data_IF_282448170467
#
_entry.id   IF_282448170467
#
_cell.length_a   1.000
_cell.length_b   1.000
_cell.length_c   1.000
_cell.angle_alpha   90.00
_cell.angle_beta   90.00
_cell.angle_gamma   90.00
#
_symmetry.space_group_name_H-M   'P 1'
#
loop_
_entity.id
_entity.type
_entity.pdbx_description
1 polymer ?
#
# COMPACT_ATOMS: atom_id res chain seq x y z
N UNK A 1 -23.96 -56.32 39.01
CA UNK A 1 -24.64 -54.77 38.73
C UNK A 1 -23.68 -54.43 37.60
N UNK A 2 -23.68 -53.93 36.24
CA UNK A 2 -23.54 -53.70 35.38
C UNK A 2 -23.85 -51.81 35.32
N UNK A 3 -22.25 -50.55 35.12
CA UNK A 3 -22.51 -49.92 34.68
C UNK A 3 -21.11 -50.00 34.19
N UNK A 4 -21.17 -49.70 32.57
CA UNK A 4 -19.79 -49.65 31.49
C UNK A 4 -20.32 -48.48 31.22
N UNK A 5 -19.51 -47.45 31.82
CA UNK A 5 -20.08 -45.82 30.70
C UNK A 5 -18.73 -45.89 29.75
N UNK A 6 -19.55 -46.15 27.99
CA UNK A 6 -18.91 -46.18 27.28
C UNK A 6 -19.16 -44.66 26.48
N UNK A 7 -18.05 -43.78 27.10
CA UNK A 7 -17.76 -42.64 25.90
C UNK A 7 -17.69 -42.75 24.72
N UNK A 8 -18.61 -42.58 23.79
CA UNK A 8 -18.67 -42.25 22.66
C UNK A 8 -17.94 -41.17 22.08
N UNK A 9 -16.77 -41.24 21.80
CA UNK A 9 -15.71 -39.85 20.67
C UNK A 9 -16.76 -39.85 20.06
N UNK A 10 -17.77 -38.81 20.08
CA UNK A 10 -18.24 -38.18 18.50
C UNK A 10 -16.95 -38.06 18.41
N UNK A 11 -16.62 -38.82 16.75
CA UNK A 11 -16.27 -38.37 15.47
C UNK A 11 -16.18 -36.93 15.15
N UNK A 12 -14.82 -36.32 15.36
CA UNK A 12 -15.24 -34.77 15.14
C UNK A 12 -15.29 -34.56 13.53
N UNK A 13 -15.97 -34.19 12.61
CA UNK A 13 -16.16 -33.58 11.51
C UNK A 13 -15.14 -32.73 10.99
N UNK A 14 -13.81 -33.00 11.09
CA UNK A 14 -13.15 -32.42 10.72
C UNK A 14 -13.12 -32.05 8.77
N UNK A 15 -13.90 -33.05 8.52
CA UNK A 15 -13.74 -32.74 6.80
C UNK A 15 -13.99 -31.56 5.85
N UNK A 16 -15.11 -30.64 6.87
CA UNK A 16 -16.06 -30.08 5.81
C UNK A 16 -15.53 -28.16 5.86
N UNK A 17 -14.69 -27.86 6.80
CA UNK A 17 -14.03 -26.48 7.27
C UNK A 17 -12.45 -26.51 6.32
N UNK A 18 -11.69 -27.68 6.08
CA UNK A 18 -10.81 -27.80 5.36
C UNK A 18 -10.86 -27.74 3.88
N UNK A 19 -12.01 -28.34 3.19
CA UNK A 19 -12.29 -28.08 1.82
C UNK A 19 -12.57 -26.70 2.43
N UNK A 20 -13.73 -26.09 2.66
CA UNK A 20 -14.02 -24.15 2.51
C UNK A 20 -12.48 -23.35 2.57
N UNK A 21 -11.73 -23.87 3.43
CA UNK A 21 -10.44 -23.32 3.69
C UNK A 21 -9.67 -22.94 2.20
N UNK A 22 -9.18 -24.55 1.78
CA UNK A 22 -8.56 -25.03 0.48
C UNK A 22 -9.61 -24.33 -0.53
N UNK A 23 -10.79 -24.37 -0.51
CA UNK A 23 -11.47 -23.72 -2.09
C UNK A 23 -11.49 -22.26 -1.42
N UNK A 24 -11.36 -21.44 -0.82
CA UNK A 24 -10.69 -19.61 -0.07
C UNK A 24 -9.71 -19.45 -0.10
N UNK A 25 -8.74 -20.29 -0.27
CA UNK A 25 -7.21 -19.86 -0.21
C UNK A 25 -7.11 -20.07 -1.95
N UNK A 26 -7.39 -21.44 -2.74
CA UNK A 26 -7.41 -21.51 -4.31
C UNK A 26 -7.90 -19.91 -4.92
N UNK A 27 -9.43 -19.40 -4.04
CA UNK A 27 -9.80 -18.40 -4.87
C UNK A 27 -8.83 -17.07 -4.85
N UNK A 28 -8.52 -16.78 -3.63
CA UNK A 28 -7.69 -15.76 -3.05
C UNK A 28 -6.07 -16.21 -4.18
N UNK A 29 -5.66 -17.43 -4.17
CA UNK A 29 -4.62 -17.52 -5.30
C UNK A 29 -4.52 -16.88 -6.54
N UNK A 30 -5.48 -17.34 -6.94
CA UNK A 30 -6.61 -17.09 -8.57
C UNK A 30 -6.23 -15.59 -8.40
N UNK A 31 -7.52 -14.95 -7.65
CA UNK A 31 -7.16 -13.26 -7.65
C UNK A 31 -5.96 -12.72 -7.38
N UNK A 32 -4.97 -13.12 -6.88
CA UNK A 32 -3.63 -12.39 -6.56
C UNK A 32 -3.03 -12.64 -7.98
N UNK A 33 -2.85 -13.87 -8.27
CA UNK A 33 -2.47 -14.18 -10.18
C UNK A 33 -2.95 -13.39 -11.33
N UNK A 34 -3.75 -13.50 -11.07
CA UNK A 34 -4.82 -12.20 -11.82
C UNK A 34 -4.43 -10.88 -11.57
N UNK A 35 -4.72 -10.02 -10.83
CA UNK A 35 -4.28 -8.90 -10.59
C UNK A 35 -3.55 -8.38 -10.18
N UNK A 36 -2.65 -9.39 -9.66
CA UNK A 36 -1.07 -9.45 -9.90
C UNK A 36 -0.18 -9.34 -11.34
N UNK A 37 -0.93 -10.20 -12.48
CA UNK A 37 -0.08 -10.11 -13.40
C UNK A 37 -1.09 -8.64 -13.91
N UNK A 38 -1.67 -8.03 -14.13
CA UNK A 38 -2.47 -6.72 -14.40
C UNK A 38 -1.64 -5.80 -13.73
N UNK A 39 -0.89 -6.02 -12.42
CA UNK A 39 -0.04 -5.15 -11.67
C UNK A 39 1.37 -5.19 -12.75
N UNK A 40 1.96 -6.33 -12.60
CA UNK A 40 3.36 -6.83 -13.07
C UNK A 40 3.22 -5.64 -14.67
N UNK A 41 2.12 -5.73 -15.46
CA UNK A 41 1.86 -5.47 -16.57
C UNK A 41 2.28 -4.02 -16.96
N UNK A 42 1.50 -3.41 -15.90
CA UNK A 42 1.77 -1.92 -15.74
C UNK A 42 2.60 -0.81 -15.61
N UNK A 43 3.66 -2.36 -14.56
CA UNK A 43 4.63 -1.26 -13.93
C UNK A 43 6.19 -2.21 -14.77
N UNK A 44 5.93 -3.34 -15.38
CA UNK A 44 6.93 -3.95 -17.24
C UNK A 44 6.92 -2.56 -18.05
N UNK A 45 5.38 -2.09 -17.98
CA UNK A 45 5.27 -1.11 -19.04
C UNK A 45 6.03 0.26 -18.74
N UNK A 46 6.37 0.96 -17.29
CA UNK A 46 6.93 2.35 -17.53
C UNK A 46 8.55 2.53 -17.89
N UNK A 47 8.41 3.52 -18.96
CA UNK A 47 9.75 4.01 -19.81
C UNK A 47 10.60 4.58 -18.87
N UNK A 48 9.67 5.64 -18.24
CA UNK A 48 10.66 6.48 -16.72
C UNK A 48 9.50 6.95 -15.86
N UNK A 49 10.05 7.53 -14.93
CA UNK A 49 10.12 8.40 -13.70
C UNK A 49 9.97 9.74 -13.58
N UNK A 50 9.23 10.73 -13.13
CA UNK A 50 9.12 11.85 -13.20
C UNK A 50 8.45 12.51 -11.81
N UNK A 51 9.33 13.54 -11.41
CA UNK A 51 8.58 14.18 -10.09
C UNK A 51 7.96 15.56 -10.58
N UNK A 52 6.43 15.84 -9.86
CA UNK A 52 5.60 16.69 -10.18
C UNK A 52 5.25 17.65 -8.98
N UNK A 53 6.02 18.85 -8.63
CA UNK A 53 5.25 19.33 -7.55
C UNK A 53 4.00 19.60 -7.42
N UNK A 54 3.16 20.04 -6.35
CA UNK A 54 1.54 20.64 -6.20
C UNK A 54 2.19 22.14 -6.71
N UNK A 55 1.24 23.08 -6.82
CA UNK A 55 -0.71 21.74 -7.43
C UNK A 55 -0.43 20.97 -8.44
N UNK A 56 0.19 21.23 -9.54
CA UNK A 56 0.23 20.90 -10.93
C UNK A 56 0.39 19.24 -10.88
N UNK A 57 0.92 18.70 -9.72
CA UNK A 57 0.38 16.78 -9.68
C UNK A 57 -0.90 16.76 -9.47
N UNK A 58 -1.95 17.55 -8.47
CA UNK A 58 -3.14 17.46 -8.16
C UNK A 58 -4.00 17.40 -9.86
N UNK A 59 -3.71 18.80 -10.60
CA UNK A 59 -3.95 18.88 -11.78
C UNK A 59 -3.82 17.83 -13.13
N UNK A 60 -2.36 16.88 -12.64
CA UNK A 60 -2.55 15.68 -13.28
C UNK A 60 -3.37 14.99 -12.86
N UNK A 61 -3.75 14.51 -11.61
CA UNK A 61 -4.52 13.31 -11.24
C UNK A 61 -5.79 13.77 -11.77
N UNK A 62 -6.19 14.84 -11.51
CA UNK A 62 -7.87 15.00 -11.82
C UNK A 62 -7.63 15.39 -13.24
N UNK A 63 -6.50 15.07 -14.23
CA UNK A 63 -6.68 15.30 -15.86
C UNK A 63 -7.37 16.87 -16.37
N UNK A 64 -6.84 17.93 -15.51
CA UNK A 64 -6.96 19.21 -15.63
C UNK A 64 -5.66 19.99 -16.86
N UNK A 65 -4.39 19.25 -15.87
CA UNK A 65 -3.39 19.51 -16.51
C UNK A 65 -3.06 17.98 -17.47
N UNK A 66 -2.74 18.70 -19.37
CA UNK A 66 -2.48 17.43 -20.34
C UNK A 66 -1.19 17.14 -20.51
N UNK A 67 -0.38 18.38 -20.49
CA UNK A 67 0.54 18.83 -21.03
C UNK A 67 1.73 18.89 -19.64
N UNK A 68 2.95 18.25 -20.15
CA UNK A 68 3.99 18.20 -18.77
C UNK A 68 5.43 18.42 -19.91
N UNK A 69 5.76 19.96 -19.57
CA UNK A 69 6.44 20.37 -19.88
C UNK A 69 8.09 20.36 -19.36
N UNK A 70 9.21 19.63 -19.90
CA UNK A 70 10.45 19.22 -19.22
C UNK A 70 11.48 19.84 -20.05
N UNK A 71 12.68 20.30 -19.30
CA UNK A 71 13.85 20.34 -20.30
C UNK A 71 14.41 19.05 -20.88
N UNK A 72 15.34 18.94 -22.08
CA UNK A 72 14.99 17.74 -22.72
C UNK A 72 16.60 17.63 -21.61
N UNK A 73 16.43 16.64 -20.51
CA UNK A 73 18.34 16.44 -20.37
C UNK A 73 17.83 15.20 -19.69
N UNK A 74 18.91 14.11 -19.70
CA UNK A 74 19.00 13.03 -19.09
C UNK A 74 17.75 12.35 -19.73
N UNK A 75 17.15 11.23 -18.91
CA UNK A 75 16.51 10.26 -19.44
C UNK A 75 15.54 10.53 -19.95
N UNK A 76 14.92 11.78 -20.07
CA UNK A 76 14.02 12.51 -21.06
C UNK A 76 13.79 12.30 -22.45
N UNK A 77 14.91 12.26 -22.82
CA UNK A 77 15.08 12.27 -24.30
C UNK A 77 14.80 11.46 -25.08
N UNK A 78 14.15 10.42 -24.91
CA UNK A 78 13.72 9.17 -25.30
C UNK A 78 12.23 8.79 -24.78
N UNK A 79 11.43 10.00 -24.28
CA UNK A 79 10.16 9.79 -24.50
C UNK A 79 9.41 10.18 -25.64
N UNK A 80 8.31 8.69 -26.11
CA UNK A 80 7.71 8.76 -27.24
C UNK A 80 6.30 8.50 -26.99
N UNK A 81 5.30 8.91 -28.11
CA UNK A 81 3.87 8.39 -27.89
C UNK A 81 4.25 7.03 -27.80
N UNK A 82 3.20 7.25 -26.95
CA UNK A 82 2.99 5.26 -26.79
C UNK A 82 3.58 4.81 -24.95
N UNK A 83 4.36 5.43 -24.49
CA UNK A 83 5.23 5.57 -23.20
C UNK A 83 4.12 5.21 -21.81
N UNK A 84 4.46 4.89 -21.18
CA UNK A 84 3.86 5.34 -19.56
C UNK A 84 4.75 5.45 -19.02
N UNK A 85 4.41 6.80 -18.08
CA UNK A 85 5.33 7.54 -17.35
C UNK A 85 4.76 7.45 -15.61
N UNK A 86 5.47 7.26 -14.68
CA UNK A 86 5.15 7.34 -13.86
C UNK A 86 4.85 8.43 -12.47
N UNK A 87 4.31 9.18 -12.48
CA UNK A 87 4.75 10.56 -11.74
C UNK A 87 3.98 10.31 -10.25
N UNK A 88 5.32 10.75 -9.71
CA UNK A 88 5.74 10.88 -7.96
C UNK A 88 5.29 9.43 -7.37
N UNK A 89 5.66 8.41 -7.93
CA UNK A 89 6.01 6.98 -7.79
C UNK A 89 3.90 6.63 -7.54
N UNK A 90 3.14 6.73 -8.22
CA UNK A 90 1.92 6.80 -7.64
C UNK A 90 0.37 6.72 -8.59
N UNK A 91 1.18 7.63 -9.60
CA UNK A 91 0.07 8.12 -10.82
C UNK A 91 1.11 7.47 -12.37
N UNK A 92 0.27 6.73 -13.25
CA UNK A 92 0.68 6.23 -14.65
C UNK A 92 0.01 7.18 -15.13
N UNK A 93 0.91 7.85 -16.35
CA UNK A 93 0.16 8.44 -17.43
C UNK A 93 0.57 7.90 -18.43
N UNK A 94 -0.45 7.70 -19.52
CA UNK A 94 -0.31 7.41 -20.94
C UNK A 94 0.73 8.97 -21.82
N UNK A 95 1.78 8.55 -22.42
CA UNK A 95 2.09 9.74 -23.26
C UNK A 95 0.98 9.79 -24.81
N UNK A 96 0.62 10.56 -24.94
CA UNK A 96 -0.19 11.00 -26.56
C UNK A 96 0.50 11.40 -27.26
N UNK A 97 1.37 12.21 -27.24
CA UNK A 97 2.63 12.84 -27.90
C UNK A 97 3.37 13.68 -27.27
N UNK A 98 4.54 14.01 -28.19
CA UNK A 98 5.88 14.75 -27.98
C UNK A 98 6.24 15.90 -28.66
N UNK A 99 6.19 17.04 -28.28
CA UNK A 99 6.81 18.34 -28.87
C UNK A 99 7.85 18.97 -28.43
N UNK A 100 8.54 19.26 -29.36
CA UNK A 100 10.15 20.18 -29.34
C UNK A 100 10.08 21.28 -29.46
N UNK A 101 10.42 22.44 -28.87
CA UNK A 101 10.81 23.60 -28.40
C UNK A 101 11.67 24.00 -28.12
N UNK A 102 12.21 25.30 -28.68
CA UNK A 102 13.50 26.06 -28.21
C UNK A 102 14.04 26.51 -26.64
N UNK A 103 12.76 26.89 -26.12
CA UNK A 103 12.37 27.23 -25.13
C UNK A 103 11.15 27.31 -24.62
N UNK A 104 11.21 27.63 -23.21
CA UNK A 104 9.70 27.50 -22.50
C UNK A 104 8.78 28.48 -23.08
N UNK A 105 9.17 29.73 -23.56
CA UNK A 105 8.63 30.46 -23.94
C UNK A 105 7.83 30.42 -25.12
N UNK A 106 8.75 29.68 -26.09
CA UNK A 106 8.16 29.12 -27.33
C UNK A 106 6.83 28.34 -26.81
N UNK A 107 7.09 27.11 -26.24
CA UNK A 107 6.88 25.81 -25.85
C UNK A 107 5.15 26.48 -25.51
N UNK A 108 4.82 27.73 -24.38
CA UNK A 108 3.90 28.10 -23.59
C UNK A 108 3.05 29.17 -24.80
N UNK A 109 3.87 29.93 -26.22
CA UNK A 109 3.15 30.13 -27.32
C UNK A 109 2.28 29.31 -27.57
N UNK A 110 2.73 27.92 -27.88
CA UNK A 110 2.55 27.22 -28.80
C UNK A 110 1.40 26.07 -28.29
N UNK A 111 1.17 25.90 -27.36
CA UNK A 111 0.47 25.20 -26.59
C UNK A 111 -0.48 25.63 -25.29
N UNK A 112 -1.45 24.99 -24.91
CA UNK A 112 -2.36 25.97 -24.31
C UNK A 112 -2.01 26.00 -23.44
N UNK A 113 -1.57 27.32 -22.81
CA UNK A 113 -0.94 27.59 -21.56
C UNK A 113 -2.43 27.00 -20.11
N UNK A 114 -3.65 26.93 -21.11
CA UNK A 114 -4.29 26.08 -19.37
C UNK A 114 -4.38 24.79 -19.56
N UNK A 115 -3.43 24.05 -20.67
CA UNK A 115 -3.44 22.56 -20.48
C UNK A 115 -1.91 21.95 -20.03
N UNK A 116 -0.81 22.99 -20.27
CA UNK A 116 0.04 23.36 -19.21
C UNK A 116 0.18 23.54 -17.73
N UNK A 117 -0.31 24.81 -17.70
CA UNK A 117 -0.38 25.64 -16.01
C UNK A 117 -1.48 25.94 -16.15
N UNK A 118 -2.73 24.90 -15.86
CA UNK A 118 -4.01 25.51 -15.80
C UNK A 118 -4.01 26.63 -14.26
N UNK A 119 -4.82 27.99 -14.77
CA UNK A 119 -4.79 28.73 -13.89
C UNK A 119 -3.81 30.10 -14.06
N UNK A 120 -2.82 29.83 -14.59
CA UNK A 120 -1.63 30.98 -15.15
C UNK A 120 -2.17 31.58 -16.71
N UNK A 121 -2.11 32.92 -15.88
CA UNK A 121 -2.84 33.33 -17.57
C UNK A 121 -2.10 34.21 -18.56
N UNK A 122 -0.73 34.56 -18.02
CA UNK A 122 0.04 34.99 -19.44
C UNK A 122 1.28 33.67 -19.12
N UNK A 123 2.16 33.92 -20.22
CA UNK A 123 3.44 33.27 -20.93
C UNK A 123 4.41 33.46 -19.82
N UNK A 124 4.24 34.84 -19.65
CA UNK A 124 5.54 35.49 -18.67
C UNK A 124 5.82 35.01 -16.85
N UNK A 125 4.64 34.77 -16.82
CA UNK A 125 3.57 34.00 -15.45
C UNK A 125 4.46 32.61 -15.24
N UNK A 126 4.41 31.83 -16.73
CA UNK A 126 4.56 30.54 -16.92
C UNK A 126 6.17 30.45 -16.94
N UNK A 127 6.86 30.89 -17.57
CA UNK A 127 8.41 31.21 -17.70
C UNK A 127 8.75 31.11 -16.67
N UNK A 128 8.45 32.32 -15.63
CA UNK A 128 8.85 32.38 -13.85
C UNK A 128 8.63 31.02 -13.28
N UNK A 129 7.33 30.42 -13.57
CA UNK A 129 7.67 28.98 -12.85
C UNK A 129 8.04 28.03 -13.63
N UNK A 130 8.59 28.01 -14.65
CA UNK A 130 9.63 26.86 -15.13
C UNK A 130 10.93 27.73 -14.45
N UNK A 131 11.15 28.92 -14.11
CA UNK A 131 12.50 29.09 -13.82
C UNK A 131 13.09 29.03 -12.80
N UNK A 132 12.07 28.74 -12.09
CA UNK A 132 11.86 27.98 -11.01
C UNK A 132 12.63 26.55 -10.47
N UNK A 133 13.04 25.71 -11.33
CA UNK A 133 13.29 24.52 -11.67
C UNK A 133 14.53 24.57 -12.48
N UNK A 134 14.56 25.18 -13.50
CA UNK A 134 16.09 24.75 -14.88
C UNK A 134 16.28 26.49 -15.16
N UNK A 135 17.73 26.91 -14.93
CA UNK A 135 18.00 27.66 -15.07
C UNK A 135 18.25 28.16 -16.88
N UNK A 136 18.19 29.77 -17.20
CA UNK A 136 18.30 29.52 -18.64
C UNK A 136 19.18 29.17 -19.14
N UNK A 137 20.47 28.46 -18.85
CA UNK A 137 21.71 28.04 -19.90
C UNK A 137 21.31 26.45 -19.99
N UNK A 138 20.73 25.90 -19.05
CA UNK A 138 20.18 24.83 -19.31
C UNK A 138 18.76 24.07 -19.93
N UNK A 139 18.23 25.40 -20.40
CA UNK A 139 17.01 25.27 -21.04
C UNK A 139 17.35 25.77 -22.83
N UNK A 140 18.12 26.92 -22.67
CA UNK A 140 19.04 26.99 -24.26
C UNK A 140 20.00 26.13 -24.78
N UNK A 141 20.39 25.05 -23.76
CA UNK A 141 21.23 24.18 -24.25
C UNK A 141 21.03 22.99 -24.96
N UNK A 142 19.56 22.47 -24.22
CA UNK A 142 18.78 21.63 -24.11
C UNK A 142 17.73 21.54 -25.09
N UNK A 143 17.18 22.43 -25.01
CA UNK A 143 15.55 23.02 -25.57
C UNK A 143 14.53 22.47 -24.15
N UNK A 144 13.54 22.11 -24.91
CA UNK A 144 12.40 21.53 -24.23
C UNK A 144 10.99 21.00 -24.81
N UNK A 145 10.90 19.72 -24.21
CA UNK A 145 9.81 18.93 -24.30
C UNK A 145 8.59 19.65 -24.23
N UNK A 146 7.39 19.31 -24.61
CA UNK A 146 5.90 19.45 -24.03
C UNK A 146 5.19 17.69 -24.38
N UNK A 147 5.03 17.30 -23.11
CA UNK A 147 4.75 15.81 -22.81
C UNK A 147 2.93 16.00 -22.93
N UNK A 148 2.49 15.33 -23.99
CA UNK A 148 0.70 15.35 -23.65
C UNK A 148 0.52 14.14 -23.51
N UNK A 149 -0.01 13.65 -21.94
CA UNK A 149 -0.31 13.00 -21.67
C UNK A 149 -1.93 12.62 -21.43
N UNK A 150 -2.39 11.61 -20.88
CA UNK A 150 -3.83 11.01 -20.89
C UNK A 150 -3.31 10.46 -19.50
N UNK A 151 -5.05 10.00 -18.74
CA UNK A 151 -4.78 9.00 -17.76
C UNK A 151 -4.91 7.70 -17.81
N UNK A 152 -3.96 6.72 -17.93
CA UNK A 152 -4.12 5.20 -17.70
C UNK A 152 -5.30 4.96 -16.93
N UNK A 153 -5.89 3.99 -17.64
CA UNK A 153 -7.18 3.63 -16.82
C UNK A 153 -7.05 2.18 -15.80
N UNK A 154 -6.01 1.43 -16.69
CA UNK A 154 -5.07 0.39 -15.82
C UNK A 154 -4.35 0.96 -14.54
N UNK A 155 -4.85 1.77 -13.52
CA UNK A 155 -3.35 2.32 -12.54
C UNK A 155 -3.03 0.83 -11.25
N UNK A 156 -2.10 1.02 -11.32
CA UNK A 156 -1.48 -0.14 -10.05
C UNK A 156 -2.44 -0.12 -8.75
N UNK A 157 -2.74 0.73 -8.55
CA UNK A 157 -3.49 0.68 -7.31
C UNK A 157 -5.05 0.56 -7.23
N UNK A 158 -5.51 0.49 -8.18
CA UNK A 158 -7.00 -0.54 -8.75
C UNK A 158 -6.73 -2.04 -8.47
N UNK A 159 -5.55 -2.23 -9.03
CA UNK A 159 -4.82 -3.88 -9.16
C UNK A 159 -4.70 -4.47 -7.88
N UNK A 160 -3.74 -3.31 -7.18
CA UNK A 160 -3.70 -3.75 -5.64
C UNK A 160 -5.32 -3.65 -4.64
N UNK A 161 -5.32 -2.57 -4.86
CA UNK A 161 -7.05 -2.42 -4.32
C UNK A 161 -8.18 -3.76 -4.46
N UNK A 162 -8.05 -4.09 -5.56
CA UNK A 162 -9.03 -5.32 -5.87
C UNK A 162 -8.29 -6.50 -5.31
N UNK A 163 -7.42 -6.87 -4.96
CA UNK A 163 -6.19 -8.07 -4.04
C UNK A 163 -6.29 -7.64 -2.41
N UNK A 164 -5.94 -6.47 -2.31
CA UNK A 164 -6.62 -6.62 -0.70
C UNK A 164 -8.19 -6.39 -0.08
N UNK A 165 -9.02 -5.86 -1.33
CA UNK A 165 -10.46 -6.19 -1.20
C UNK A 165 -10.81 -7.48 -1.14
N UNK A 166 -10.42 -8.25 -2.14
CA UNK A 166 -10.70 -9.58 -2.80
C UNK A 166 -10.13 -10.80 -1.44
N UNK A 167 -9.03 -10.28 -0.65
CA UNK A 167 -8.75 -10.84 0.56
C UNK A 167 -9.14 -10.94 1.20
N UNK A 168 -9.27 -9.50 2.11
CA UNK A 168 -10.26 -9.07 3.05
C UNK A 168 -9.06 -9.21 4.54
N UNK A 169 -9.58 -9.25 5.57
CA UNK A 169 -8.61 -9.64 6.66
C UNK A 169 -8.17 -11.48 6.85
N UNK A 170 -9.56 -12.21 6.36
CA UNK A 170 -8.86 -13.62 6.12
C UNK A 170 -7.75 -14.09 5.48
N UNK A 171 -7.97 -13.29 4.09
CA UNK A 171 -6.71 -13.92 2.91
C UNK A 171 -5.57 -12.87 3.11
N UNK A 172 -5.35 -11.47 3.26
CA UNK A 172 -4.38 -10.70 4.24
C UNK A 172 -3.74 -11.46 5.37
N UNK A 173 -4.18 -12.02 6.39
CA UNK A 173 -3.85 -12.90 7.67
C UNK A 173 -2.74 -14.27 7.08
N UNK A 174 -3.87 -14.45 5.57
CA UNK A 174 -3.44 -15.94 5.26
C UNK A 174 -2.40 -16.03 4.93
N UNK A 175 -2.04 -15.01 4.01
CA UNK A 175 -1.25 -14.49 2.94
C UNK A 175 0.25 -14.07 3.78
N UNK A 176 -0.03 -13.59 5.14
CA UNK A 176 0.93 -12.63 5.88
C UNK A 176 1.70 -14.28 7.18
N UNK A 177 1.22 -15.14 6.24
CA UNK A 177 1.40 -16.44 7.66
C UNK A 177 0.78 -16.64 9.32
N UNK A 178 -0.41 -15.67 9.31
CA UNK A 178 -0.85 -15.23 10.78
C UNK A 178 -1.69 -16.31 10.83
N UNK A 179 -1.43 -16.91 12.35
CA UNK A 179 -2.34 -18.45 12.85
C UNK A 179 -3.51 -17.68 12.95
N UNK A 180 -4.65 -18.41 12.30
CA UNK A 180 -5.87 -18.73 12.68
C UNK A 180 -6.27 -19.24 13.99
N UNK A 181 -6.32 -19.05 14.92
CA UNK A 181 -6.85 -19.67 16.48
C UNK A 181 -8.02 -18.90 16.85
N UNK A 182 -8.55 -20.07 18.14
CA UNK A 182 -9.72 -20.30 18.80
C UNK A 182 -10.57 -18.48 18.96
N UNK A 183 -8.85 -17.94 19.05
CA UNK A 183 -9.41 -16.50 19.57
C UNK A 183 -9.09 -15.43 18.51
N UNK A 184 -8.79 -15.56 17.44
CA UNK A 184 -8.43 -14.78 16.36
C UNK A 184 -9.51 -14.09 15.92
N UNK A 185 -9.32 -12.50 15.80
CA UNK A 185 -10.88 -11.94 15.39
C UNK A 185 -11.12 -11.80 14.11
N UNK A 186 -11.67 -12.31 13.37
CA UNK A 186 -12.33 -12.55 11.98
C UNK A 186 -12.17 -11.50 10.87
N UNK A 187 -12.34 -9.79 11.42
CA UNK A 187 -12.35 -8.76 10.60
C UNK A 187 -11.37 -8.13 11.39
N UNK A 188 -10.03 -8.10 12.30
CA UNK A 188 -9.68 -7.41 12.08
C UNK A 188 -7.45 -7.98 11.59
N UNK A 189 -6.98 -7.68 11.56
CA UNK A 189 -5.29 -7.60 11.47
C UNK A 189 -5.00 -7.19 12.94
N UNK A 190 -4.17 -8.54 13.86
CA UNK A 190 -3.34 -8.36 14.91
C UNK A 190 -3.05 -6.31 14.88
N UNK A 191 -2.68 -6.24 16.28
CA UNK A 191 -2.48 -4.57 16.61
C UNK A 191 -1.23 -4.46 16.29
N UNK A 192 -0.32 -3.29 16.37
CA UNK A 192 0.80 -3.48 16.51
C UNK A 192 1.85 -3.51 17.78
N UNK A 193 2.51 -3.96 17.71
CA UNK A 193 3.51 -4.67 18.48
C UNK A 193 3.61 -3.95 19.97
N UNK A 194 3.76 -2.60 19.35
CA UNK A 194 3.75 -1.54 20.81
C UNK A 194 2.53 -1.77 21.52
N UNK A 195 1.22 -1.84 20.88
CA UNK A 195 -0.13 -2.04 21.63
C UNK A 195 0.36 -3.08 21.91
N UNK A 196 0.66 -4.26 21.74
CA UNK A 196 0.32 -5.52 22.54
C UNK A 196 1.75 -5.25 23.32
N UNK A 197 2.82 -4.85 23.28
CA UNK A 197 3.50 -4.65 24.83
C UNK A 197 2.94 -4.03 25.51
N UNK A 198 2.14 -2.23 25.39
CA UNK A 198 1.91 -1.63 26.37
C UNK A 198 0.73 -2.61 27.15
N UNK A 199 -0.57 -2.76 26.38
CA UNK A 199 -1.05 -4.37 27.20
C UNK A 199 -0.62 -5.26 27.76
N UNK A 200 0.62 -5.97 27.53
CA UNK A 200 0.89 -6.93 28.15
C UNK A 200 1.73 -6.54 29.61
N UNK A 201 1.92 -5.14 29.52
CA UNK A 201 2.77 -4.41 30.88
C UNK A 201 1.53 -3.71 31.96
N UNK A 202 0.23 -3.35 31.32
CA UNK A 202 -0.39 -2.65 31.81
C UNK A 202 -1.12 -3.43 32.92
N UNK A 203 -1.44 -2.81 34.25
CA UNK A 203 -2.23 -3.23 35.41
C UNK A 203 -3.19 -4.16 34.71
N UNK A 204 -3.52 -5.59 35.45
CA UNK A 204 -5.01 -6.23 35.19
C UNK A 204 -6.11 -5.65 35.80
N UNK A 205 -5.58 -4.97 37.13
CA UNK A 205 -6.83 -4.63 38.33
C UNK A 205 -6.11 -3.21 38.48
N UNK A 206 -6.22 -1.91 37.69
CA UNK A 206 -6.07 -0.63 37.83
C UNK A 206 -6.65 -0.02 39.16
N UNK A 207 -7.86 -0.31 39.68
CA UNK A 207 -8.54 0.05 40.68
C UNK A 207 -8.23 -0.37 42.11
N UNK A 208 -7.39 -1.67 42.15
CA UNK A 208 -6.91 -2.26 43.21
C UNK A 208 -5.56 -1.40 43.93
N UNK A 209 -5.99 -0.69 44.71
CA UNK A 209 -4.70 -0.02 45.80
C UNK A 209 -3.70 -1.60 46.13
N UNK A 210 -2.46 -0.95 45.42
CA UNK A 210 -1.25 -2.30 45.61
C UNK A 210 -1.20 -3.65 44.73
N UNK A 211 -2.49 -3.64 43.53
CA UNK A 211 -2.30 -4.55 42.83
C UNK A 211 -1.13 -4.19 41.57
N UNK A 212 -0.57 -5.07 41.59
CA UNK A 212 0.96 -4.85 40.60
C UNK A 212 1.16 -5.95 39.61
N UNK A 213 0.34 -6.77 39.62
CA UNK A 213 0.19 -7.88 38.55
C UNK A 213 -0.35 -7.32 36.88
N UNK A 214 0.32 -7.67 36.29
CA UNK A 214 -0.12 -7.07 34.82
C UNK A 214 -1.20 -8.47 34.05
N UNK A 215 -1.60 -8.09 33.17
CA UNK A 215 -2.21 -8.67 32.35
C UNK A 215 -1.25 -9.84 31.54
N UNK A 216 -0.19 -9.68 31.46
CA UNK A 216 1.11 -10.18 30.83
C UNK A 216 1.49 -11.12 31.85
N UNK A 217 2.01 -10.99 33.04
CA UNK A 217 2.57 -11.95 33.95
C UNK A 217 0.88 -12.66 34.59
N UNK A 218 -0.42 -12.11 34.70
CA UNK A 218 -1.40 -13.30 34.42
C UNK A 218 -1.22 -14.51 33.52
N UNK A 219 -1.21 -13.80 32.43
CA UNK A 219 -1.44 -14.76 30.87
C UNK A 219 -0.35 -15.78 31.45
N UNK A 220 0.97 -15.26 31.35
CA UNK A 220 1.84 -16.48 31.64
C UNK A 220 1.91 -17.27 32.63
N UNK A 221 1.25 -16.79 34.03
CA UNK A 221 0.97 -17.93 35.30
C UNK A 221 0.22 -18.86 34.70
N UNK A 222 -1.01 -18.57 34.21
CA UNK A 222 -1.99 -19.90 33.41
C UNK A 222 -1.23 -21.04 32.90
N UNK A 223 -0.12 -21.27 32.53
CA UNK A 223 0.38 -21.89 31.44
C UNK A 223 1.74 -22.12 31.94
N UNK A 224 2.17 -21.86 33.71
CA UNK A 224 3.44 -21.84 33.83
C UNK A 224 3.63 -23.54 34.79
N UNK A 225 2.34 -24.35 34.90
CA UNK A 225 2.10 -25.17 35.06
C UNK A 225 2.01 -26.78 33.81
N UNK A 226 2.15 -25.87 33.12
CA UNK A 226 2.25 -26.99 31.70
C UNK A 226 3.87 -27.10 31.17
N UNK A 227 4.81 -26.51 32.12
CA UNK A 227 6.07 -25.70 31.66
C UNK A 227 6.70 -26.83 32.31
N UNK A 228 7.42 -28.34 31.82
CA UNK A 228 7.98 -29.77 32.64
C UNK A 228 9.48 -28.67 32.78
N UNK A 229 9.87 -27.50 31.88
CA UNK A 229 11.24 -27.54 32.41
C UNK A 229 11.74 -26.17 33.00
N UNK A 230 10.83 -25.53 33.25
CA UNK A 230 10.19 -24.05 34.21
C UNK A 230 10.57 -23.17 32.96
N UNK A 231 10.26 -23.19 31.64
CA UNK A 231 10.81 -22.68 30.67
C UNK A 231 10.17 -20.80 30.87
N UNK A 232 9.12 -20.80 31.65
CA UNK A 232 8.27 -20.18 31.48
C UNK A 232 8.57 -19.31 33.01
N UNK A 233 9.10 -19.86 34.17
CA UNK A 233 9.75 -19.46 35.70
C UNK A 233 8.41 -19.98 36.36
N UNK A 234 9.35 -19.28 37.46
CA UNK A 234 8.79 -20.02 38.89
C UNK A 234 7.54 -19.40 39.47
N UNK A 235 6.30 -19.44 39.67
CA UNK A 235 4.98 -18.52 39.85
C UNK A 235 5.65 -18.45 42.21
N UNK A 236 5.47 -17.10 41.94
CA UNK A 236 5.22 -16.96 43.26
C UNK A 236 4.34 -15.34 43.27
N UNK A 237 3.69 -15.56 44.68
CA UNK A 237 2.77 -14.56 44.52
C UNK A 237 0.74 -15.01 45.31
N UNK A 238 0.70 -14.15 46.18
CA UNK A 238 -0.32 -14.37 46.91
C UNK A 238 -1.66 -13.75 45.75
N UNK A 239 -2.02 -15.03 45.12
CA UNK A 239 -3.02 -14.38 43.85
C UNK A 239 -4.26 -14.56 44.19
N UNK A 240 -4.80 -15.23 45.04
CA UNK A 240 -5.97 -15.88 45.69
C UNK A 240 -6.57 -14.91 46.56
N UNK A 241 -7.65 -12.98 45.90
CA UNK A 241 -8.79 -12.99 46.58
C UNK A 241 -9.66 -11.93 45.15
#
# INVERSE_FOLDING_TARGET
>A
MSLHTNRTYEKMVFSDKDSDLKQKEENWNQLIKEKGLELINVLEGISCEIHVQEPYFSLLKDGRKTIEGRCVTGGYTRIEPGDLILVNKILVLKVEDVHRYASFSKMLQAESLEKVLPGVKTVEEGVEIYRKLYTDEKEMSNGVLAVCVSKLAAQPYLSLASILFGLSYGGVRSLLGLADTGGTVSNALPPPRSTLLSSFIFPYNPNIKGSVLTHGARALAKHAERSSDRYWGILGGNGLQ
#
